data_IF_564097993340
#
_entry.id   IF_564097993340
#
_cell.length_a   1.000
_cell.length_b   1.000
_cell.length_c   1.000
_cell.angle_alpha   90.00
_cell.angle_beta   90.00
_cell.angle_gamma   90.00
#
_symmetry.space_group_name_H-M   'P 1'
#
loop_
_entity.id
_entity.type
_entity.pdbx_description
1 polymer ?
#
# COMPACT_ATOMS: atom_id res chain seq x y z
N UNK A 1 -15.80 40.96 0.37
CA UNK A 1 -15.83 40.23 -0.80
C UNK A 1 -14.92 38.84 -0.72
N UNK A 2 -15.44 37.55 -0.64
CA UNK A 2 -14.60 36.34 -0.48
C UNK A 2 -14.41 35.78 -2.20
N UNK A 3 -13.48 35.37 -2.86
CA UNK A 3 -13.00 35.24 -4.23
C UNK A 3 -14.09 33.56 -4.57
N UNK A 4 -14.81 33.43 -5.01
CA UNK A 4 -15.30 31.75 -5.89
C UNK A 4 -14.10 31.19 -5.61
N UNK A 5 -14.67 30.01 -5.60
CA UNK A 5 -13.47 29.04 -5.59
C UNK A 5 -13.75 28.42 -7.25
N UNK A 6 -12.67 28.63 -7.93
CA UNK A 6 -13.12 27.55 -8.93
C UNK A 6 -13.46 26.24 -9.12
N UNK A 7 -14.14 25.91 -10.10
CA UNK A 7 -14.21 24.63 -10.28
C UNK A 7 -13.01 23.95 -10.68
N UNK A 8 -13.05 22.34 -10.20
CA UNK A 8 -12.07 21.78 -10.58
C UNK A 8 -12.66 21.07 -12.16
N UNK A 9 -11.37 21.90 -12.70
CA UNK A 9 -11.45 21.41 -14.47
C UNK A 9 -11.61 19.75 -14.69
N UNK A 10 -12.15 19.38 -15.57
CA UNK A 10 -12.28 18.35 -16.18
C UNK A 10 -10.94 17.33 -16.05
N UNK A 11 -10.46 15.79 -15.80
CA UNK A 11 -9.13 15.23 -15.92
C UNK A 11 -9.09 15.32 -17.14
N UNK A 12 -7.30 15.72 -17.61
CA UNK A 12 -6.88 15.82 -18.92
C UNK A 12 -6.74 14.44 -19.21
N UNK A 13 -7.01 14.33 -20.63
CA UNK A 13 -6.70 13.17 -21.40
C UNK A 13 -5.06 13.06 -20.93
N UNK A 14 -4.95 11.26 -20.91
CA UNK A 14 -3.61 10.95 -20.58
C UNK A 14 -2.11 11.25 -21.86
N UNK A 15 -1.47 11.61 -21.92
CA UNK A 15 -0.09 11.86 -22.67
C UNK A 15 0.50 10.74 -23.00
N UNK A 16 0.61 10.34 -24.32
CA UNK A 16 1.31 9.33 -24.65
C UNK A 16 2.79 8.78 -23.32
N UNK A 17 3.52 10.02 -23.13
CA UNK A 17 4.52 10.08 -21.88
C UNK A 17 4.00 9.20 -21.10
N UNK A 18 2.62 9.86 -20.32
CA UNK A 18 2.81 9.33 -19.05
C UNK A 18 1.84 7.58 -19.25
N UNK A 19 1.02 7.16 -20.59
CA UNK A 19 1.22 5.89 -20.76
C UNK A 19 2.49 5.11 -20.60
N UNK A 20 3.51 5.32 -21.18
CA UNK A 20 5.07 5.03 -21.00
C UNK A 20 5.52 4.90 -19.69
N UNK A 21 5.14 5.34 -18.67
CA UNK A 21 5.69 4.97 -17.54
C UNK A 21 4.94 4.43 -16.61
N UNK A 22 3.13 4.04 -17.00
CA UNK A 22 2.31 2.91 -16.43
C UNK A 22 2.98 2.09 -16.89
N UNK A 23 3.26 1.29 -18.02
CA UNK A 23 3.73 0.29 -19.01
C UNK A 23 5.38 -0.15 -17.98
N UNK A 24 5.98 0.79 -17.70
CA UNK A 24 6.97 -0.12 -16.76
C UNK A 24 6.62 0.03 -15.69
N UNK A 25 5.65 0.38 -14.94
CA UNK A 25 5.45 0.05 -13.58
C UNK A 25 4.40 -1.81 -13.27
N UNK A 26 4.30 -1.58 -14.61
CA UNK A 26 3.68 -3.35 -14.60
C UNK A 26 4.91 -4.31 -14.75
N UNK A 27 5.89 -3.99 -14.93
CA UNK A 27 6.90 -4.65 -15.10
C UNK A 27 7.76 -5.33 -13.44
N UNK A 28 7.49 -4.14 -12.53
CA UNK A 28 8.22 -4.81 -11.38
C UNK A 28 6.98 -5.37 -10.59
N UNK A 29 7.84 -6.59 -10.49
CA UNK A 29 7.31 -7.49 -9.59
C UNK A 29 6.49 -7.05 -8.15
N UNK A 30 5.50 -7.16 -7.89
CA UNK A 30 4.85 -6.44 -7.06
C UNK A 30 5.02 -7.69 -5.66
N UNK A 31 6.20 -6.92 -5.19
CA UNK A 31 6.95 -7.45 -3.96
C UNK A 31 5.40 -7.01 -3.09
N UNK A 32 4.52 -8.27 -2.53
CA UNK A 32 3.67 -7.99 -1.29
C UNK A 32 4.49 -7.52 -0.32
N UNK A 33 3.84 -6.08 0.49
CA UNK A 33 5.04 -5.80 1.99
C UNK A 33 4.78 -7.38 2.60
N UNK A 34 5.45 -7.80 3.24
CA UNK A 34 5.58 -8.68 4.01
C UNK A 34 4.58 -7.95 5.10
N UNK A 35 3.58 -8.75 5.38
CA UNK A 35 2.68 -8.10 5.99
C UNK A 35 3.79 -9.00 7.78
N UNK A 36 4.11 -8.15 8.39
CA UNK A 36 4.52 -8.77 9.56
C UNK A 36 3.61 -9.50 10.59
N UNK A 37 3.06 -10.40 10.66
CA UNK A 37 2.27 -11.27 11.34
C UNK A 37 2.87 -11.14 12.68
N UNK A 38 2.05 -10.12 13.25
CA UNK A 38 2.67 -10.59 14.87
C UNK A 38 2.06 -11.72 15.23
N UNK A 39 3.55 -12.38 15.72
CA UNK A 39 3.10 -13.82 16.34
C UNK A 39 2.89 -13.30 17.57
N UNK A 40 1.48 -13.58 18.03
CA UNK A 40 1.65 -13.02 19.64
C UNK A 40 2.42 -14.12 20.20
N UNK A 41 3.45 -14.00 21.18
CA UNK A 41 3.81 -15.23 21.61
C UNK A 41 2.86 -15.41 22.70
N UNK A 42 2.55 -17.00 22.40
CA UNK A 42 2.12 -17.55 23.40
C UNK A 42 2.86 -17.89 24.22
N UNK A 43 2.46 -17.72 25.64
CA UNK A 43 3.58 -18.46 26.76
C UNK A 43 3.50 -19.83 27.00
N UNK A 44 4.22 -20.63 26.36
CA UNK A 44 4.77 -21.97 26.49
C UNK A 44 4.81 -22.71 28.23
N UNK A 45 3.55 -22.45 28.53
CA UNK A 45 3.25 -23.30 29.69
C UNK A 45 4.58 -23.93 30.01
N UNK A 46 5.34 -24.06 31.18
CA UNK A 46 5.96 -25.22 31.73
C UNK A 46 5.58 -25.94 32.24
N UNK A 47 5.73 -27.45 31.82
CA UNK A 47 5.56 -28.73 32.12
C UNK A 47 6.01 -28.23 33.45
N UNK A 48 4.84 -28.28 34.89
CA UNK A 48 4.94 -29.02 35.85
C UNK A 48 5.83 -30.23 36.25
N UNK A 49 6.94 -30.38 36.43
CA UNK A 49 7.25 -31.71 36.86
C UNK A 49 6.47 -31.87 38.63
N UNK A 50 5.57 -32.77 38.43
CA UNK A 50 5.31 -33.22 39.58
C UNK A 50 6.21 -34.30 39.94
N UNK A 51 7.04 -34.26 41.53
CA UNK A 51 7.70 -35.57 42.24
C UNK A 51 6.89 -36.48 42.31
#
# INVERSE_FOLDING_TARGET
MRPKPEQPSLPKQPTPQQQLHRSQQRQRPKRRPKQQRQRSKQPKRQRRLRR
#
